data_IF_572038403445
#
_entry.id   IF_572038403445
#
_cell.length_a   1.000
_cell.length_b   1.000
_cell.length_c   1.000
_cell.angle_alpha   90.00
_cell.angle_beta   90.00
_cell.angle_gamma   90.00
#
_symmetry.space_group_name_H-M   'P 1'
#
loop_
_entity.id
_entity.type
_entity.pdbx_description
1 polymer ?
#
# COMPACT_ATOMS: atom_id res chain seq x y z
N UNK A 1 31.94 50.73 -10.07
CA UNK A 1 31.36 49.76 -10.97
C UNK A 1 31.74 48.29 -10.87
N UNK A 2 33.18 48.21 -10.39
CA UNK A 2 33.38 46.63 -10.05
C UNK A 2 32.56 46.09 -8.81
N UNK A 3 32.11 46.71 -7.68
CA UNK A 3 31.46 46.15 -6.50
C UNK A 3 30.02 45.83 -7.37
N UNK A 4 29.14 46.05 -7.55
CA UNK A 4 28.16 46.26 -9.06
C UNK A 4 28.35 44.86 -9.25
N UNK A 5 29.19 44.65 -10.12
CA UNK A 5 29.81 43.24 -11.21
C UNK A 5 29.41 42.12 -10.48
N UNK A 6 30.07 42.34 -8.86
CA UNK A 6 29.76 41.26 -7.93
C UNK A 6 28.79 40.46 -7.79
N UNK A 7 28.46 41.79 -7.25
CA UNK A 7 26.70 41.76 -6.46
C UNK A 7 26.16 41.26 -7.19
N UNK A 8 25.77 41.49 -9.09
CA UNK A 8 24.91 40.58 -9.40
C UNK A 8 25.22 39.01 -9.77
N UNK A 9 26.88 39.15 -9.97
CA UNK A 9 27.01 37.36 -10.28
C UNK A 9 26.98 36.82 -8.73
N UNK A 10 26.68 36.67 -8.08
CA UNK A 10 26.22 36.43 -6.91
C UNK A 10 24.60 36.17 -6.07
N UNK A 11 24.34 37.15 -7.27
CA UNK A 11 22.51 36.95 -6.87
C UNK A 11 22.15 36.09 -7.99
N UNK A 12 23.02 35.89 -9.45
CA UNK A 12 23.01 35.46 -10.70
C UNK A 12 23.19 33.12 -10.19
N UNK A 13 23.97 33.57 -9.16
CA UNK A 13 24.82 32.30 -8.51
C UNK A 13 23.86 31.35 -7.43
N UNK A 14 23.18 32.71 -7.15
CA UNK A 14 22.33 32.11 -5.80
C UNK A 14 20.66 31.40 -6.52
N UNK A 15 20.55 32.03 -7.74
CA UNK A 15 19.74 31.65 -8.38
C UNK A 15 19.80 30.18 -9.43
N UNK A 16 20.80 30.10 -9.52
CA UNK A 16 20.74 28.67 -9.97
C UNK A 16 21.26 27.60 -9.10
N UNK A 17 21.20 27.97 -8.07
CA UNK A 17 20.93 26.86 -6.50
C UNK A 17 19.90 26.86 -6.46
N UNK A 18 18.28 26.92 -6.90
CA UNK A 18 17.38 27.02 -6.36
C UNK A 18 16.86 26.22 -7.61
N UNK A 19 17.33 25.80 -8.81
CA UNK A 19 16.95 25.13 -9.60
C UNK A 19 17.15 22.96 -9.34
N UNK A 20 17.79 22.97 -8.24
CA UNK A 20 18.04 21.73 -8.34
C UNK A 20 17.61 20.54 -7.60
N UNK A 21 16.06 21.27 -6.89
CA UNK A 21 15.69 20.63 -5.80
C UNK A 21 13.92 20.05 -6.68
N UNK A 22 14.63 19.03 -7.69
CA UNK A 22 13.42 18.31 -7.89
C UNK A 22 13.04 16.99 -7.33
N UNK A 23 12.16 17.16 -6.48
CA UNK A 23 12.00 15.78 -5.31
C UNK A 23 11.12 15.55 -6.05
N UNK A 24 11.15 14.29 -6.99
CA UNK A 24 10.32 13.04 -7.44
C UNK A 24 9.56 12.76 -6.25
N UNK A 25 8.23 12.95 -5.96
CA UNK A 25 7.21 12.21 -4.82
C UNK A 25 7.29 10.82 -5.07
N UNK A 26 7.94 10.02 -4.97
CA UNK A 26 7.79 8.76 -4.82
C UNK A 26 6.35 8.37 -4.58
N UNK A 27 5.19 7.82 -5.67
CA UNK A 27 3.79 7.61 -5.63
C UNK A 27 3.95 6.54 -4.84
N UNK A 28 3.40 6.53 -3.46
CA UNK A 28 2.77 5.46 -2.40
C UNK A 28 2.35 4.72 -2.97
N UNK A 29 2.10 3.83 -2.94
CA UNK A 29 1.13 2.85 -3.34
C UNK A 29 -0.09 2.98 -2.28
N UNK A 30 -1.48 3.47 -2.51
CA UNK A 30 -2.62 3.45 -1.10
C UNK A 30 -2.87 1.94 -1.27
N UNK A 31 -1.97 1.15 0.07
CA UNK A 31 -2.83 -0.46 0.59
C UNK A 31 -3.53 -0.32 1.74
N UNK A 32 -4.51 -0.43 1.05
CA UNK A 32 -6.07 -0.97 1.89
C UNK A 32 -6.04 -1.34 3.12
N UNK A 33 -6.11 -0.73 3.98
CA UNK A 33 -6.36 -1.48 5.57
C UNK A 33 -7.60 -2.38 5.87
N UNK A 34 -6.86 -3.33 6.28
CA UNK A 34 -7.99 -4.27 6.46
C UNK A 34 -8.64 -4.45 8.48
N UNK A 35 -9.98 -4.31 8.07
CA UNK A 35 -10.42 -3.80 9.95
C UNK A 35 -11.58 -4.95 9.75
N UNK A 36 -11.86 -6.24 10.94
CA UNK A 36 -13.08 -6.87 11.20
C UNK A 36 -13.20 -6.65 12.49
N UNK A 37 -14.19 -5.79 12.69
CA UNK A 37 -14.87 -5.97 14.11
C UNK A 37 -13.64 -5.58 15.38
N UNK A 38 -13.24 -3.88 14.45
CA UNK A 38 -12.46 -2.98 15.20
C UNK A 38 -11.35 -3.34 15.28
N UNK A 39 -10.49 -4.62 15.14
CA UNK A 39 -9.91 -5.33 14.94
C UNK A 39 -8.59 -5.18 13.45
N UNK A 40 -7.49 -4.88 13.08
CA UNK A 40 -6.86 -4.58 12.63
C UNK A 40 -6.75 -5.93 12.31
N UNK A 41 -6.61 -6.13 10.48
CA UNK A 41 -5.89 -7.60 10.34
C UNK A 41 -4.34 -7.17 9.27
N UNK A 42 -3.83 -8.38 9.48
CA UNK A 42 -2.01 -8.38 8.82
C UNK A 42 -2.22 -9.24 7.79
N UNK A 43 -2.44 -9.26 6.78
CA UNK A 43 -2.23 -9.77 5.33
C UNK A 43 -0.84 -10.17 5.23
N UNK A 44 -0.63 -11.30 4.89
CA UNK A 44 0.72 -11.50 4.48
C UNK A 44 1.09 -11.16 3.34
N UNK A 45 0.11 -10.95 2.19
CA UNK A 45 0.29 -10.35 0.94
C UNK A 45 -0.90 -8.95 1.23
N UNK A 46 -0.43 -8.00 0.60
CA UNK A 46 -1.11 -6.90 1.07
C UNK A 46 -2.22 -6.63 0.14
N UNK A 47 -3.32 -6.28 0.16
CA UNK A 47 -4.67 -5.77 -0.77
C UNK A 47 -3.77 -4.96 -1.95
N UNK A 48 -4.94 -4.93 -3.38
CA UNK A 48 -4.60 -4.63 -4.30
C UNK A 48 -5.69 -4.40 -5.00
N UNK A 49 -5.73 -3.08 -5.64
CA UNK A 49 -6.92 -2.20 -5.97
C UNK A 49 -6.24 -2.84 -7.49
N UNK A 50 -7.53 -3.09 -7.83
CA UNK A 50 -7.91 -4.10 -9.78
C UNK A 50 -8.91 -3.13 -9.97
N UNK A 51 -9.09 -2.83 -11.38
CA UNK A 51 -10.48 -2.12 -11.61
C UNK A 51 -11.70 -2.06 -10.67
N UNK A 52 -11.08 -0.63 -9.71
CA UNK A 52 -11.54 -0.22 -8.54
C UNK A 52 -12.59 -1.11 -7.63
N UNK A 53 -11.95 -2.43 -8.07
CA UNK A 53 -12.05 -3.89 -6.57
C UNK A 53 -11.28 -3.94 -5.73
N UNK A 54 -11.36 -3.67 -4.47
CA UNK A 54 -9.77 -4.71 -3.29
C UNK A 54 -10.13 -5.94 -3.75
N UNK A 55 -8.78 -6.24 -4.22
CA UNK A 55 -8.52 -8.21 -4.39
C UNK A 55 -7.67 -8.24 -2.88
N UNK A 56 -8.18 -9.12 -1.71
CA UNK A 56 -7.94 -9.69 -0.82
C UNK A 56 -7.52 -10.89 -1.06
N UNK A 57 -6.68 -11.30 0.15
CA UNK A 57 -6.33 -12.88 0.49
C UNK A 57 -7.33 -13.45 0.56
N UNK A 58 -8.06 -14.92 0.19
CA UNK A 58 -9.11 -15.51 0.34
C UNK A 58 -8.89 -15.92 1.60
N UNK A 59 -7.89 -16.70 2.37
CA UNK A 59 -7.71 -17.21 3.68
C UNK A 59 -7.74 -16.06 4.50
N UNK A 60 -7.19 -14.87 4.66
CA UNK A 60 -7.81 -14.40 5.42
C UNK A 60 -8.81 -13.73 5.83
N UNK A 61 -9.72 -13.25 4.93
CA UNK A 61 -11.29 -13.20 4.65
C UNK A 61 -11.78 -14.29 5.74
N UNK A 62 -11.38 -15.51 5.16
CA UNK A 62 -12.47 -16.69 5.63
C UNK A 62 -11.60 -16.97 6.83
N UNK A 63 -10.80 -16.92 7.49
CA UNK A 63 -10.33 -17.31 8.90
C UNK A 63 -10.47 -16.56 9.70
N UNK A 64 -10.80 -15.03 9.10
CA UNK A 64 -11.33 -14.39 10.44
C UNK A 64 -12.46 -14.42 10.66
N UNK A 65 -13.05 -14.96 9.83
CA UNK A 65 -14.67 -15.38 9.77
C UNK A 65 -14.88 -16.69 10.75
N UNK A 66 -13.75 -17.10 11.10
CA UNK A 66 -13.54 -18.62 11.87
C UNK A 66 -13.68 -19.86 10.86
N UNK A 67 -13.85 -19.53 9.66
CA UNK A 67 -13.80 -21.05 8.50
C UNK A 67 -12.40 -21.42 8.29
N UNK A 68 -11.92 -22.86 8.16
CA UNK A 68 -10.94 -23.42 7.85
C UNK A 68 -11.11 -23.33 6.40
N UNK A 69 -9.76 -23.15 5.71
CA UNK A 69 -9.45 -23.31 4.27
C UNK A 69 -8.68 -24.22 4.26
N UNK A 70 -8.62 -25.08 3.31
CA UNK A 70 -7.48 -26.54 2.66
C UNK A 70 -7.36 -26.23 1.45
N UNK A 71 -6.39 -26.32 0.87
CA UNK A 71 -6.08 -26.60 -0.59
C UNK A 71 -5.47 -27.53 -0.53
N UNK A 72 -6.29 -28.48 -1.85
CA UNK A 72 -5.63 -29.76 -2.27
C UNK A 72 -4.53 -28.74 -4.14
N UNK A 73 -2.98 -28.70 -3.94
CA UNK A 73 -2.68 -28.53 -4.97
C UNK A 73 -2.66 -29.52 -6.12
N UNK A 74 -2.66 -31.15 -5.83
CA UNK A 74 -3.02 -31.95 -6.98
C UNK A 74 -4.33 -31.76 -7.75
N UNK A 75 -5.57 -31.44 -6.99
CA UNK A 75 -6.77 -30.75 -7.75
C UNK A 75 -7.32 -29.54 -7.73
N UNK A 76 -6.20 -28.86 -8.16
CA UNK A 76 -6.48 -27.29 -7.98
C UNK A 76 -7.82 -26.61 -7.10
N UNK A 77 -8.23 -27.42 -5.77
CA UNK A 77 -9.43 -27.35 -5.33
C UNK A 77 -9.00 -26.54 -4.16
N UNK A 78 -9.99 -25.16 -3.64
CA UNK A 78 -9.94 -24.58 -2.48
C UNK A 78 -11.29 -25.43 -1.77
N UNK A 79 -11.05 -25.92 -0.56
CA UNK A 79 -12.31 -26.07 0.51
C UNK A 79 -12.20 -25.27 1.20
N UNK A 80 -13.60 -24.67 1.54
CA UNK A 80 -13.65 -23.52 2.57
C UNK A 80 -15.11 -24.32 3.72
N UNK A 81 -14.41 -24.76 4.93
CA UNK A 81 -15.79 -25.40 6.30
C UNK A 81 -15.82 -24.48 7.32
N UNK A 82 -16.83 -24.52 7.38
CA UNK A 82 -17.36 -23.70 8.71
C UNK A 82 -16.69 -24.42 9.76
N UNK A 83 -15.86 -23.66 10.43
CA UNK A 83 -15.48 -23.69 11.81
C UNK A 83 -16.23 -23.37 13.11
N UNK A 84 -17.72 -24.67 12.93
CA UNK A 84 -18.14 -24.91 14.31
C UNK A 84 -19.07 -23.48 15.04
N UNK A 85 -19.14 -22.39 14.18
CA UNK A 85 -19.68 -21.05 14.91
C UNK A 85 -20.98 -20.99 14.22
N UNK A 86 -21.50 -21.63 14.68
CA UNK A 86 -22.86 -21.38 15.14
C UNK A 86 -23.50 -20.25 15.30
N UNK A 87 -23.75 -19.01 14.41
CA UNK A 87 -24.53 -18.07 14.21
C UNK A 87 -26.17 -18.16 15.54
N UNK A 88 -25.99 -17.59 16.54
CA UNK A 88 -27.13 -17.89 17.85
C UNK A 88 -27.31 -15.68 17.71
#
# INVERSE_FOLDING_TARGET
>A
MKKWLVLLFVVTGMLFLSAGIVSAAKAEALTPKLILDGKALEPQVPPVVMDSTVMIPVRIATSSLGYKVDYDNKKKQVTVSSGSKKWS
#
